data_IF_296603906871
#
_entry.id   IF_296603906871
#
_cell.length_a   1.000
_cell.length_b   1.000
_cell.length_c   1.000
_cell.angle_alpha   90.00
_cell.angle_beta   90.00
_cell.angle_gamma   90.00
#
_symmetry.space_group_name_H-M   'P 1'
#
loop_
_entity.id
_entity.type
_entity.pdbx_description
1 polymer ?
#
# COMPACT_ATOMS: atom_id res chain seq x y z
N UNK A 1 4.95 -23.56 10.94
CA UNK A 1 5.92 -24.07 9.50
C UNK A 1 4.87 -23.71 8.52
N UNK A 2 4.93 -22.98 7.90
CA UNK A 2 3.88 -22.54 7.10
C UNK A 2 3.84 -23.49 5.67
N UNK A 3 4.83 -24.69 5.37
CA UNK A 3 4.93 -25.57 4.69
C UNK A 3 5.21 -25.31 3.16
N UNK A 4 5.91 -23.83 3.20
CA UNK A 4 6.49 -23.37 2.01
C UNK A 4 7.98 -23.19 2.00
N UNK A 5 8.55 -24.27 0.93
CA UNK A 5 10.11 -24.21 0.81
C UNK A 5 10.51 -22.63 0.68
N UNK A 6 11.81 -22.68 1.84
CA UNK A 6 12.36 -21.40 1.33
C UNK A 6 13.31 -21.27 -0.33
N UNK A 7 13.31 -20.23 -0.60
CA UNK A 7 13.70 -19.82 -1.90
C UNK A 7 15.18 -19.95 -1.85
N UNK A 8 15.86 -20.29 -2.46
CA UNK A 8 17.71 -20.54 -2.66
C UNK A 8 17.81 -19.93 -3.58
N UNK A 9 17.59 -19.42 -4.63
CA UNK A 9 18.08 -18.09 -5.20
C UNK A 9 17.02 -17.22 -6.23
N UNK A 10 17.34 -16.19 -6.29
CA UNK A 10 16.37 -15.29 -7.41
C UNK A 10 16.16 -13.55 -6.45
N UNK A 11 15.76 -13.37 -7.45
CA UNK A 11 15.35 -11.76 -6.90
C UNK A 11 13.91 -11.49 -6.98
N UNK A 12 12.91 -10.95 -6.45
CA UNK A 12 11.66 -10.16 -6.06
C UNK A 12 11.24 -8.72 -6.60
N UNK A 13 11.29 -8.59 -7.76
CA UNK A 13 10.89 -7.41 -8.26
C UNK A 13 8.97 -7.06 -8.43
N UNK A 14 8.97 -5.65 -8.24
CA UNK A 14 8.14 -4.81 -7.89
C UNK A 14 8.19 -3.56 -8.51
N UNK A 15 6.83 -2.82 -8.81
CA UNK A 15 6.86 -1.99 -9.94
C UNK A 15 5.64 -1.80 -10.76
N UNK A 16 5.55 -0.30 -10.84
CA UNK A 16 4.23 -0.34 -11.52
C UNK A 16 4.07 0.34 -12.64
N UNK A 17 3.10 0.79 -13.38
CA UNK A 17 3.06 0.64 -14.82
C UNK A 17 3.73 1.88 -15.72
N UNK A 18 4.44 1.12 -16.66
CA UNK A 18 6.29 1.82 -16.94
C UNK A 18 5.86 3.41 -17.12
N UNK A 19 7.38 4.10 -17.55
CA UNK A 19 7.66 5.27 -18.39
C UNK A 19 6.72 5.37 -19.69
N UNK A 20 6.90 6.36 -20.57
CA UNK A 20 6.20 6.91 -21.48
C UNK A 20 6.21 5.61 -22.66
N UNK A 21 7.48 5.13 -22.50
CA UNK A 21 7.57 3.64 -23.79
C UNK A 21 6.94 2.56 -23.18
N UNK A 22 5.79 2.27 -22.42
CA UNK A 22 5.83 0.95 -21.82
C UNK A 22 7.02 -0.01 -20.94
N UNK A 23 8.10 0.35 -20.68
CA UNK A 23 9.04 -0.23 -19.80
C UNK A 23 8.67 0.13 -18.71
N UNK A 24 7.86 -1.44 -17.45
CA UNK A 24 7.93 -1.43 -16.30
C UNK A 24 9.22 -0.95 -15.11
N UNK A 25 8.70 0.06 -14.98
CA UNK A 25 10.59 0.34 -13.55
C UNK A 25 9.97 -0.41 -12.25
N UNK A 26 10.69 -1.82 -12.49
CA UNK A 26 11.06 -2.92 -11.60
C UNK A 26 11.76 -2.54 -10.80
N UNK A 27 11.61 -2.50 -9.51
CA UNK A 27 12.81 -2.24 -8.46
C UNK A 27 13.03 -3.78 -7.62
N UNK A 28 14.16 -4.15 -7.04
CA UNK A 28 14.38 -5.01 -6.55
C UNK A 28 14.08 -4.68 -4.80
N UNK A 29 13.08 -5.67 -4.44
CA UNK A 29 12.55 -5.67 -2.84
C UNK A 29 13.83 -5.54 -1.94
N UNK A 30 14.94 -6.51 -2.40
CA UNK A 30 16.29 -6.46 -1.46
C UNK A 30 16.60 -4.98 -0.69
N UNK A 31 16.69 -3.92 -1.73
CA UNK A 31 16.92 -2.83 -1.35
C UNK A 31 15.81 -1.94 -0.56
N UNK A 32 14.85 -2.18 -0.64
CA UNK A 32 13.78 -1.63 -0.08
C UNK A 32 12.68 -1.57 1.43
N UNK A 33 13.02 -1.01 2.22
CA UNK A 33 11.86 -0.37 3.65
C UNK A 33 10.60 -0.93 2.88
N UNK A 34 9.64 -1.68 3.74
CA UNK A 34 8.30 -2.22 3.93
C UNK A 34 7.44 -0.40 3.60
N UNK A 35 8.06 0.91 4.23
CA UNK A 35 7.13 1.84 3.80
C UNK A 35 7.67 2.07 2.49
N UNK A 36 8.90 2.07 1.72
CA UNK A 36 8.34 2.55 0.09
C UNK A 36 8.09 1.45 -0.76
N UNK A 37 7.94 0.14 -0.18
CA UNK A 37 7.03 -0.90 -0.58
C UNK A 37 5.74 -0.49 -0.59
N UNK A 38 5.01 -0.15 0.13
CA UNK A 38 3.86 0.75 0.49
C UNK A 38 2.88 1.39 -0.09
N UNK A 39 3.76 2.31 -1.02
CA UNK A 39 3.56 3.46 -1.53
C UNK A 39 3.16 2.11 -3.45
N UNK A 40 3.53 1.63 -3.76
CA UNK A 40 3.21 0.93 -4.76
C UNK A 40 2.44 -0.54 -4.51
N UNK A 41 2.42 -1.22 -3.25
CA UNK A 41 1.50 -2.53 -3.23
C UNK A 41 0.87 -1.93 -1.91
N UNK A 42 -0.14 -2.04 -1.82
CA UNK A 42 -1.54 -2.58 -0.69
C UNK A 42 -1.81 -3.89 -1.03
N UNK A 43 -2.30 -4.18 0.78
CA UNK A 43 -2.25 -5.62 0.96
C UNK A 43 -3.56 -5.64 1.77
N UNK A 44 -4.28 -6.24 1.55
CA UNK A 44 -5.39 -6.98 2.30
C UNK A 44 -5.97 -8.72 2.54
N UNK A 45 -6.13 -8.91 4.23
CA UNK A 45 -6.31 -10.05 4.51
C UNK A 45 -7.02 -10.91 4.14
N UNK A 46 -7.37 -12.01 3.97
CA UNK A 46 -8.77 -12.38 3.90
C UNK A 46 -10.10 -12.47 4.76
N UNK A 47 -9.73 -12.24 6.34
CA UNK A 47 -10.35 -11.85 7.17
C UNK A 47 -9.98 -10.13 6.95
N UNK A 48 -10.24 -9.01 5.98
CA UNK A 48 -10.12 -7.78 6.05
C UNK A 48 -10.35 -6.64 7.90
N UNK A 49 -11.68 -7.39 8.18
CA UNK A 49 -11.64 -6.57 10.03
C UNK A 49 -10.86 -6.79 10.83
N UNK A 50 -9.80 -7.73 10.41
CA UNK A 50 -8.78 -7.70 11.74
C UNK A 50 -7.97 -6.74 11.32
N UNK A 51 -8.01 -5.65 10.23
CA UNK A 51 -7.03 -4.65 10.03
C UNK A 51 -7.55 -3.48 10.36
N UNK A 52 -8.63 -3.36 10.90
CA UNK A 52 -9.32 -1.86 11.32
C UNK A 52 -9.41 -1.67 12.68
N UNK A 53 -8.37 -0.40 13.07
CA UNK A 53 -8.33 0.04 14.52
C UNK A 53 -8.30 1.15 14.76
N UNK A 54 -8.62 2.05 13.91
CA UNK A 54 -9.50 3.46 14.77
C UNK A 54 -10.66 3.76 14.86
N UNK A 55 -10.76 4.48 15.18
CA UNK A 55 -12.31 4.77 15.87
C UNK A 55 -13.41 5.32 14.69
N UNK A 56 -13.53 5.95 13.87
CA UNK A 56 -13.86 6.20 12.93
C UNK A 56 -12.99 5.68 11.43
N UNK A 57 -14.13 5.69 10.63
CA UNK A 57 -13.88 5.23 9.00
C UNK A 57 -12.66 6.20 8.29
N UNK A 58 -13.39 7.39 8.84
CA UNK A 58 -11.94 8.79 8.60
C UNK A 58 -10.78 8.58 8.85
N UNK A 59 -10.41 7.91 10.16
CA UNK A 59 -9.34 8.01 10.85
C UNK A 59 -8.38 6.68 10.18
N UNK A 60 -9.32 5.54 9.81
CA UNK A 60 -8.35 4.49 9.54
C UNK A 60 -7.75 4.59 7.72
N UNK A 61 -8.54 5.29 6.70
CA UNK A 61 -8.60 5.93 5.89
C UNK A 61 -7.27 7.00 5.84
N UNK A 62 -7.09 7.72 7.17
CA UNK A 62 -5.94 8.65 6.79
C UNK A 62 -4.91 7.90 7.40
N UNK A 63 -4.87 6.62 8.25
CA UNK A 63 -3.59 6.17 8.56
C UNK A 63 -2.41 5.53 8.11
N UNK A 64 -2.83 5.23 7.07
CA UNK A 64 -1.72 5.06 5.21
C UNK A 64 -1.00 5.94 5.35
N UNK A 65 -1.94 6.97 4.96
CA UNK A 65 -1.23 8.57 4.04
C UNK A 65 -0.47 8.98 5.26
N UNK A 66 -0.65 9.29 6.52
CA UNK A 66 0.22 9.20 7.84
C UNK A 66 0.94 9.15 7.80
N UNK A 67 1.05 7.85 8.04
CA UNK A 67 2.91 7.36 7.86
C UNK A 67 3.58 6.99 6.95
N UNK A 68 2.99 7.67 6.16
CA UNK A 68 3.83 7.81 4.84
C UNK A 68 4.48 9.34 5.18
N UNK A 69 4.34 10.01 5.73
CA UNK A 69 4.15 10.91 5.72
C UNK A 69 3.96 12.08 4.86
N UNK A 70 2.49 12.09 3.89
CA UNK A 70 2.58 12.83 3.39
C UNK A 70 1.49 14.60 4.18
N UNK A 71 1.74 15.18 3.28
CA UNK A 71 1.09 16.61 4.18
C UNK A 71 -0.10 16.54 4.32
N UNK A 72 -0.89 16.92 5.54
CA UNK A 72 -2.12 17.13 5.86
C UNK A 72 -3.35 16.99 4.45
N UNK A 73 -2.89 18.33 4.09
CA UNK A 73 -3.47 18.51 2.92
C UNK A 73 -4.20 17.77 1.88
N UNK A 74 -3.27 16.44 1.46
CA UNK A 74 -2.88 15.77 0.54
C UNK A 74 -3.91 13.99 1.46
N UNK A 75 -3.60 14.58 2.53
CA UNK A 75 -4.06 13.06 3.35
C UNK A 75 -5.52 13.48 3.33
N UNK A 76 -5.96 14.79 3.57
CA UNK A 76 -7.73 14.98 3.65
C UNK A 76 -8.01 14.95 2.16
N UNK A 77 -7.03 14.98 1.31
CA UNK A 77 -7.72 14.98 -0.50
C UNK A 77 -7.79 13.21 -0.70
N UNK A 78 -6.76 12.57 -0.56
CA UNK A 78 -7.22 11.16 -0.50
C UNK A 78 -8.15 10.63 0.47
N UNK A 79 -8.61 10.72 1.60
CA UNK A 79 -9.77 10.51 2.40
C UNK A 79 -10.45 10.73 1.94
N UNK A 80 -10.96 12.31 1.23
CA UNK A 80 -12.48 12.31 0.78
C UNK A 80 -12.85 11.60 -0.79
N UNK A 81 -11.03 11.83 -1.01
CA UNK A 81 -11.58 10.58 -2.43
C UNK A 81 -11.97 9.55 -2.29
N UNK A 82 -11.75 8.58 -1.26
CA UNK A 82 -11.71 7.51 -0.37
C UNK A 82 -12.64 6.99 -0.43
N UNK A 83 -13.73 7.84 0.27
CA UNK A 83 -15.00 7.89 1.08
C UNK A 83 -15.91 8.17 0.02
N UNK A 84 -16.39 8.72 -0.86
CA UNK A 84 -16.98 9.28 -2.34
C UNK A 84 -16.55 7.61 -3.11
N UNK A 85 -15.66 7.24 -3.49
CA UNK A 85 -15.54 6.10 -4.12
C UNK A 85 -15.77 5.14 -4.29
N UNK A 86 -16.14 5.13 -2.33
CA UNK A 86 -16.66 3.46 -2.03
C UNK A 86 -17.80 3.75 -1.06
N UNK A 87 -18.67 4.83 -1.04
CA UNK A 87 -19.98 5.25 -0.91
C UNK A 87 -19.79 5.51 0.61
N UNK A 88 -19.27 5.75 0.98
CA UNK A 88 -18.90 5.93 2.71
C UNK A 88 -19.18 7.37 3.60
N UNK A 89 -19.91 8.38 3.22
CA UNK A 89 -19.50 9.88 3.24
C UNK A 89 -20.86 9.93 4.57
#
# INVERSE_FOLDING_TARGET
>A
FNGLLKPTRGRVLVGGLGDREGSPLLRDTAGLTVGQLAQTVGYVFQNPDHQIFCATTREELAFGPRNLGLPEAEVRRRVEEALARFDLE
#
